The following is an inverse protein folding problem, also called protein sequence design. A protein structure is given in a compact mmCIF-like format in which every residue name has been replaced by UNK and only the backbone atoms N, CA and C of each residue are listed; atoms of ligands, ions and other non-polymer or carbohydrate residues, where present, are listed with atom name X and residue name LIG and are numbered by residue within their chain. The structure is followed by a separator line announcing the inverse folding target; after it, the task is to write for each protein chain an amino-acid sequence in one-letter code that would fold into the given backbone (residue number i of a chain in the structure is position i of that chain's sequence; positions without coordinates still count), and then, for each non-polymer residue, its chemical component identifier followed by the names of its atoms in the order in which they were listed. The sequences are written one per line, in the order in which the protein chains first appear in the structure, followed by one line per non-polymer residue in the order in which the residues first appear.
data_IF_269434486601
#
_entry.id   IF_269434486601
#
_cell.length_a   1.000
_cell.length_b   1.000
_cell.length_c   1.000
_cell.angle_alpha   90.00
_cell.angle_beta   90.00
_cell.angle_gamma   90.00
#
_symmetry.space_group_name_H-M   'P 1'
#
loop_
_entity.id
_entity.type
_entity.pdbx_description
1 polymer ?
#
# COMPACT_ATOMS: atom_id res chain seq x y z
N UNK A 1 20.20 -26.64 23.52
CA UNK A 1 18.62 -26.42 23.32
C UNK A 1 18.11 -24.90 23.31
N UNK A 2 18.84 -24.00 23.98
CA UNK A 2 18.74 -22.31 23.84
C UNK A 2 19.53 -22.05 22.66
N UNK A 3 20.38 -22.33 21.69
CA UNK A 3 20.47 -21.99 20.54
C UNK A 3 19.56 -22.22 19.67
N UNK A 4 18.22 -23.07 19.30
CA UNK A 4 17.08 -23.78 18.68
C UNK A 4 16.48 -22.54 18.66
N UNK A 5 16.06 -22.32 20.08
CA UNK A 5 14.96 -21.07 20.37
C UNK A 5 15.36 -20.00 19.80
N UNK A 6 16.45 -19.43 19.77
CA UNK A 6 16.96 -18.12 19.56
C UNK A 6 16.85 -17.66 18.14
N UNK A 7 17.29 -18.83 17.21
CA UNK A 7 16.98 -19.16 16.00
C UNK A 7 15.70 -19.14 15.54
N UNK A 8 14.93 -20.12 16.29
CA UNK A 8 13.50 -19.88 15.64
C UNK A 8 12.54 -18.32 16.14
N UNK A 9 13.48 -18.20 16.99
CA UNK A 9 12.99 -16.62 17.38
C UNK A 9 13.25 -15.40 16.24
N UNK A 10 14.82 -15.76 15.76
CA UNK A 10 15.45 -14.38 14.74
C UNK A 10 14.47 -15.34 13.66
N UNK A 11 14.18 -16.58 12.67
CA UNK A 11 13.45 -16.79 11.82
C UNK A 11 11.93 -16.30 11.94
N UNK A 12 11.35 -16.15 12.78
CA UNK A 12 10.01 -15.91 13.36
C UNK A 12 9.74 -14.32 12.85
N UNK A 13 11.16 -13.51 13.68
CA UNK A 13 10.81 -12.02 13.20
C UNK A 13 11.46 -11.57 11.76
N UNK A 14 12.05 -12.39 11.23
CA UNK A 14 12.40 -12.15 9.73
C UNK A 14 11.27 -12.56 8.70
N UNK A 15 10.57 -13.24 9.23
CA UNK A 15 9.47 -13.78 8.27
C UNK A 15 8.27 -12.85 8.20
N UNK A 16 7.66 -12.51 9.56
CA UNK A 16 6.89 -11.22 9.99
C UNK A 16 7.50 -9.73 9.85
N UNK A 17 8.73 -9.49 9.28
CA UNK A 17 9.17 -8.21 9.07
C UNK A 17 8.03 -7.44 7.72
N UNK A 18 7.53 -6.22 8.23
CA UNK A 18 6.61 -5.72 7.65
C UNK A 18 7.56 -4.76 6.16
N UNK A 19 7.36 -5.54 4.83
CA UNK A 19 7.97 -5.21 3.85
C UNK A 19 7.31 -4.56 3.09
N UNK A 20 6.08 -3.65 3.08
CA UNK A 20 5.35 -2.79 2.37
C UNK A 20 5.74 -2.34 0.75
N UNK A 21 5.24 -2.81 -0.27
CA UNK A 21 6.31 -2.06 -1.39
C UNK A 21 5.38 -0.10 -1.55
N UNK A 22 4.71 -0.03 -1.34
CA UNK A 22 4.21 0.98 -1.11
C UNK A 22 3.65 1.77 0.37
N UNK A 23 3.72 2.88 0.49
CA UNK A 23 3.17 3.31 1.76
C UNK A 23 2.61 4.66 1.69
N UNK A 24 1.28 5.29 2.05
CA UNK A 24 0.92 6.26 1.89
C UNK A 24 0.80 6.73 3.28
N UNK A 25 1.49 8.49 4.35
CA UNK A 25 0.41 8.88 5.18
C UNK A 25 -0.40 9.99 4.98
N UNK A 26 -1.74 10.01 5.43
CA UNK A 26 -2.14 10.77 5.34
C UNK A 26 -2.78 11.29 7.00
N UNK A 27 -2.29 12.90 6.84
CA UNK A 27 -3.09 13.37 7.83
C UNK A 27 -3.74 15.04 7.13
N UNK A 28 -5.15 14.80 8.21
CA UNK A 28 -6.03 16.17 7.75
C UNK A 28 -6.19 16.21 6.31
N UNK A 29 -6.26 15.70 5.76
CA UNK A 29 -6.59 15.28 3.90
C UNK A 29 -5.20 15.72 3.41
N UNK A 30 -4.56 15.98 3.87
CA UNK A 30 -2.51 16.21 3.29
C UNK A 30 -2.10 14.68 3.73
N UNK A 31 -1.40 14.71 2.40
CA UNK A 31 -0.17 13.62 2.26
C UNK A 31 1.34 14.16 3.11
N UNK A 32 1.33 13.29 4.14
CA UNK A 32 2.44 13.78 4.61
C UNK A 32 3.38 12.51 4.44
N UNK A 33 3.47 11.56 3.76
CA UNK A 33 4.63 10.40 3.68
C UNK A 33 3.88 9.58 2.65
N UNK A 34 5.33 9.65 1.41
CA UNK A 34 4.47 8.23 0.15
C UNK A 34 6.63 7.97 0.33
N UNK A 35 6.34 6.43 0.29
CA UNK A 35 7.14 5.54 0.10
C UNK A 35 7.36 4.59 -1.07
N UNK A 36 8.33 4.31 -1.54
CA UNK A 36 8.01 3.60 -2.54
C UNK A 36 7.61 4.09 -3.49
N UNK A 37 7.70 2.97 -5.14
CA UNK A 37 7.34 3.48 -6.61
C UNK A 37 5.53 3.45 -6.64
N UNK A 38 5.07 4.52 -6.60
CA UNK A 38 3.82 5.18 -6.91
C UNK A 38 3.51 5.69 -7.68
N UNK A 39 2.50 5.15 -8.65
CA UNK A 39 2.12 5.35 -9.96
C UNK A 39 2.00 7.18 -9.97
N UNK A 40 2.04 7.86 -10.73
CA UNK A 40 1.55 9.33 -10.40
C UNK A 40 -0.28 9.24 -10.55
N UNK A 41 -0.93 8.62 -11.32
CA UNK A 41 -2.24 8.49 -11.20
C UNK A 41 -2.75 8.24 -10.22
N UNK A 42 -2.32 7.32 -9.54
CA UNK A 42 -3.08 7.03 -8.23
C UNK A 42 -2.55 7.97 -6.96
N UNK A 43 -1.52 8.26 -6.64
CA UNK A 43 -1.20 9.50 -6.07
C UNK A 43 -2.08 10.77 -6.24
N UNK A 44 -2.19 11.42 -7.65
CA UNK A 44 -3.41 12.49 -7.95
C UNK A 44 -4.88 11.64 -7.17
N UNK A 45 -5.16 10.58 -7.68
CA UNK A 45 -6.83 10.39 -7.47
C UNK A 45 -6.60 9.95 -5.47
N UNK A 46 -5.63 9.47 -5.29
CA UNK A 46 -5.58 9.67 -3.55
C UNK A 46 -5.61 11.31 -3.52
N UNK A 47 -4.92 12.29 -3.62
CA UNK A 47 -4.79 13.73 -2.85
C UNK A 47 -6.43 14.35 -3.89
N UNK A 48 -6.97 13.94 -4.26
CA UNK A 48 -8.46 14.59 -5.24
C UNK A 48 -9.32 13.91 -3.91
N UNK A 49 -9.50 12.58 -3.39
CA UNK A 49 -10.30 11.94 -2.71
C UNK A 49 -9.95 12.64 -1.24
N UNK A 50 -8.54 12.99 -0.76
CA UNK A 50 -8.36 13.42 0.12
C UNK A 50 -8.62 14.92 0.38
N UNK A 51 -8.87 15.39 -0.19
CA UNK A 51 -9.37 17.07 -0.63
C UNK A 51 -10.82 17.21 -0.10
N UNK A 52 -11.23 16.16 -1.34
CA UNK A 52 -12.77 15.72 -1.38
C UNK A 52 -13.49 15.68 0.16
N UNK A 53 -12.68 14.24 1.03
CA UNK A 53 -13.20 14.40 2.27
C UNK A 53 -11.86 13.94 2.93
N UNK A 54 -11.59 14.52 3.93
CA UNK A 54 -10.54 15.26 4.83
C UNK A 54 -10.16 13.35 5.90
N UNK A 55 -9.34 12.84 5.33
CA UNK A 55 -8.96 11.68 6.30
C UNK A 55 -7.38 12.01 6.77
N UNK A 56 -8.02 10.79 7.99
CA UNK A 56 -6.23 10.64 8.73
C UNK A 56 -6.10 9.08 8.37
N UNK A 57 -5.10 8.73 8.34
CA UNK A 57 -4.92 6.91 8.37
C UNK A 57 -3.40 6.71 7.25
N UNK A 58 -3.07 5.45 7.49
CA UNK A 58 -1.81 4.86 6.47
C UNK A 58 -2.49 4.07 5.43
N UNK A 59 -2.15 3.98 4.38
CA UNK A 59 -2.41 3.12 3.05
C UNK A 59 -1.26 2.54 2.65
N UNK A 60 -1.26 1.21 3.03
CA UNK A 60 0.05 0.18 2.43
C UNK A 60 -0.46 -0.35 1.49
N UNK A 61 0.96 -1.14 0.81
CA UNK A 61 0.16 -1.88 -0.48
C UNK A 61 1.32 -2.81 -0.13
N UNK A 62 0.90 -3.95 -0.30
CA UNK A 62 1.82 -5.49 -0.24
C UNK A 62 1.51 -6.13 -1.52
N UNK A 63 2.71 -6.80 -2.25
CA UNK A 63 2.56 -7.66 -3.31
C UNK A 63 3.21 -8.86 -3.04
N UNK A 64 2.05 -9.81 -3.06
CA UNK A 64 2.36 -11.26 -3.12
C UNK A 64 2.43 -11.72 -4.68
N UNK A 65 3.16 -12.85 -4.45
CA UNK A 65 3.54 -13.58 -5.89
C UNK A 65 1.86 -13.46 -6.86
N UNK A 66 0.91 -13.46 -5.87
CA UNK A 66 -0.13 -13.90 -6.97
C UNK A 66 -1.28 -12.62 -6.94
N UNK A 67 -0.98 -11.87 -5.83
CA UNK A 67 -2.03 -10.82 -5.82
C UNK A 67 -1.36 -9.15 -5.00
N UNK A 68 -1.87 -8.15 -5.17
CA UNK A 68 -1.50 -6.85 -4.74
C UNK A 68 -2.67 -6.65 -3.78
N UNK A 69 -2.08 -6.50 -2.33
CA UNK A 69 -3.72 -5.93 -1.24
C UNK A 69 -3.06 -4.65 -0.64
N UNK A 70 -4.35 -3.98 -0.82
CA UNK A 70 -4.03 -2.69 -0.31
C UNK A 70 -4.57 -3.12 1.22
N UNK A 71 -4.05 -2.25 2.36
CA UNK A 71 -3.87 -2.33 3.89
C UNK A 71 -4.43 -1.30 4.33
N UNK A 72 -5.09 -0.86 4.84
CA UNK A 72 -5.91 0.56 5.46
C UNK A 72 -5.62 0.48 7.39
N UNK A 73 -5.55 1.96 7.66
CA UNK A 73 -5.55 2.30 8.72
C UNK A 73 -7.19 2.16 9.86
N UNK A 74 -7.30 1.57 10.83
CA UNK A 74 -8.92 1.78 10.97
C UNK A 74 -9.20 3.17 11.04
N UNK A 75 -8.43 4.32 11.04
CA UNK A 75 -8.69 5.73 10.99
C UNK A 75 -9.73 5.92 9.99
N UNK A 76 -9.15 4.82 8.70
CA UNK A 76 -9.71 5.71 7.45
C UNK A 76 -11.28 4.96 7.46
N UNK A 77 -12.36 6.01 7.11
CA UNK A 77 -13.47 5.60 6.50
C UNK A 77 -14.17 4.67 5.12
N UNK A 78 -14.70 3.91 5.71
CA UNK A 78 -15.22 2.71 4.80
C UNK A 78 -15.49 3.39 3.13
N UNK A 79 -16.08 4.45 3.20
CA UNK A 79 -16.37 5.10 1.78
C UNK A 79 -15.14 5.64 1.03
N UNK A 80 -14.17 6.29 1.80
CA UNK A 80 -12.45 6.51 1.43
C UNK A 80 -12.09 5.05 1.04
N UNK A 81 -12.13 4.20 1.60
CA UNK A 81 -10.93 2.43 1.23
C UNK A 81 -11.95 2.23 0.21
N UNK A 82 -12.73 2.44 -0.35
CA UNK A 82 -13.75 2.10 -1.58
C UNK A 82 -12.86 2.67 -2.60
N UNK A 83 -13.31 4.24 -2.54
CA UNK A 83 -12.46 5.23 -3.85
C UNK A 83 -11.44 4.98 -3.66
N UNK A 84 -10.16 4.58 -3.00
CA UNK A 84 -9.36 4.41 -2.89
C UNK A 84 -8.85 3.08 -3.99
N UNK A 85 -9.71 1.59 -3.51
CA UNK A 85 -9.63 0.87 -3.69
C UNK A 85 -10.11 1.31 -5.50
N UNK A 86 -11.05 2.06 -6.17
CA UNK A 86 -11.48 2.30 -7.59
C UNK A 86 -10.31 3.11 -8.28
N UNK A 87 -9.50 3.74 -7.29
CA UNK A 87 -8.41 4.53 -7.98
C UNK A 87 -7.00 3.91 -8.10
N UNK A 88 -7.12 2.62 -7.65
CA UNK A 88 -6.11 1.86 -7.94
C UNK A 88 -5.56 0.72 -8.85
N UNK A 89 -4.46 1.52 -9.27
CA UNK A 89 -4.23 0.14 -10.38
C UNK A 89 -3.90 -1.08 -10.32
N UNK A 90 -4.61 -1.75 -10.44
CA UNK A 90 -4.91 -3.00 -10.51
C UNK A 90 -3.77 -3.85 -11.22
N UNK A 91 -3.58 -3.30 -12.45
CA UNK A 91 -3.06 -3.27 -14.25
C UNK A 91 -1.56 -3.20 -14.40
N UNK A 92 -0.93 -2.53 -13.19
CA UNK A 92 0.40 -2.78 -13.14
C UNK A 92 1.36 -3.77 -13.05
N UNK A 93 0.61 -4.97 -13.23
CA UNK A 93 1.15 -6.21 -13.97
C UNK A 93 1.47 -5.90 -14.71
N UNK A 94 3.12 -5.67 -15.55
CA UNK A 94 3.73 -6.41 -16.28
C UNK A 94 3.84 -6.87 -17.96
N UNK A 95 2.29 -6.30 -18.49
CA UNK A 95 2.22 -6.43 -19.92
C UNK A 95 3.01 -5.25 -20.77
N UNK A 96 4.25 -5.83 -20.97
CA UNK A 96 4.55 -4.72 -22.38
C UNK A 96 3.37 -5.33 -23.55
N UNK A 97 2.92 -4.06 -23.49
CA UNK A 97 1.70 -3.81 -24.20
C UNK A 97 2.38 -3.88 -25.60
N UNK A 98 2.66 -4.74 -26.46
CA UNK A 98 2.72 -5.33 -27.82
C UNK A 98 2.61 -4.28 -28.10
N UNK A 99 3.60 -3.59 -29.06
CA UNK A 99 3.06 -2.37 -30.62
C UNK A 99 2.91 -3.62 -31.58
N UNK A 100 1.23 -3.54 -31.61
CA UNK A 100 0.84 -3.78 -32.98
C UNK A 100 1.40 -2.69 -34.04
N UNK A 101 2.18 -3.24 -34.92
CA UNK A 101 3.07 -2.56 -35.65
C UNK A 101 1.32 -2.30 -37.31
#
# INVERSE_FOLDING_TARGET
MEYVIVLAVVVIFLVFKDRPVMMLKFEGGELIQSKGNIPNGFLIGCKDIAHKQPFSGKIKVYRNRFATKLVFSKTVPSKVKQRIHNVFPHNSTGKKRGRRA
#
